data_IF_050893429141
#
_entry.id   IF_050893429141
#
_cell.length_a   1.000
_cell.length_b   1.000
_cell.length_c   1.000
_cell.angle_alpha   90.00
_cell.angle_beta   90.00
_cell.angle_gamma   90.00
#
_symmetry.space_group_name_H-M   'P 1'
#
loop_
_entity.id
_entity.type
_entity.pdbx_description
1 polymer ?
#
# COMPACT_ATOMS: atom_id res chain seq x y z
N UNK A 1 49.02 4.21 23.73
CA UNK A 1 47.93 3.12 23.39
C UNK A 1 48.50 1.85 23.37
N UNK A 2 48.83 0.76 23.97
CA UNK A 2 49.02 -0.21 23.63
C UNK A 2 48.14 -1.33 22.91
N UNK A 3 48.59 -2.23 21.89
CA UNK A 3 48.10 -2.93 20.98
C UNK A 3 46.94 -3.54 21.54
N UNK A 4 46.94 -4.09 22.87
CA UNK A 4 45.89 -4.78 23.42
C UNK A 4 44.53 -3.64 24.43
N UNK A 5 45.31 -2.73 24.36
CA UNK A 5 44.18 -1.76 24.46
C UNK A 5 43.25 -1.20 23.45
N UNK A 6 43.78 -0.97 22.23
CA UNK A 6 43.43 -0.87 21.31
C UNK A 6 42.08 -2.30 20.60
N UNK A 7 42.49 -3.04 20.39
CA UNK A 7 41.62 -4.34 20.82
C UNK A 7 40.90 -4.78 21.78
N UNK A 8 40.93 -4.05 23.10
CA UNK A 8 39.88 -4.18 23.69
C UNK A 8 39.23 -3.40 23.88
N UNK A 9 39.47 -1.95 23.32
CA UNK A 9 38.07 -0.98 22.56
C UNK A 9 38.09 -1.46 21.58
N UNK A 10 38.45 -1.95 20.49
CA UNK A 10 38.06 -2.38 19.19
C UNK A 10 36.68 -3.22 19.79
N UNK A 11 37.01 -4.58 20.35
CA UNK A 11 36.09 -5.75 20.76
C UNK A 11 34.61 -4.87 21.61
N UNK A 12 34.75 -4.13 22.47
CA UNK A 12 33.79 -3.81 23.08
C UNK A 12 32.56 -2.48 22.44
N UNK A 13 33.54 -1.68 21.45
CA UNK A 13 32.82 -1.08 20.04
C UNK A 13 32.16 -1.95 19.16
N UNK A 14 32.59 -3.29 18.81
CA UNK A 14 31.52 -4.03 17.96
C UNK A 14 30.49 -4.36 18.69
N UNK A 15 30.01 -4.38 16.98
CA UNK A 15 28.00 -4.89 17.20
C UNK A 15 28.18 -6.38 17.81
N UNK A 16 29.17 -7.27 17.53
CA UNK A 16 29.32 -8.38 18.22
C UNK A 16 29.15 -8.34 19.98
N UNK A 17 29.67 -7.09 20.33
CA UNK A 17 29.73 -7.46 21.81
C UNK A 17 28.02 -6.56 22.24
N UNK A 18 27.80 -5.26 21.15
CA UNK A 18 26.41 -4.90 21.88
C UNK A 18 24.98 -6.20 21.41
N UNK A 19 25.24 -6.61 20.47
CA UNK A 19 24.15 -7.51 20.12
C UNK A 19 23.76 -8.71 21.47
N UNK A 20 24.61 -8.63 21.98
CA UNK A 20 24.18 -9.59 23.69
C UNK A 20 24.20 -8.88 24.50
N UNK A 21 23.85 -7.47 24.62
CA UNK A 21 23.22 -6.12 25.80
C UNK A 21 21.50 -6.65 25.39
N UNK A 22 21.22 -6.81 24.40
CA UNK A 22 19.56 -6.58 23.94
C UNK A 22 19.05 -7.94 23.11
N UNK A 23 18.49 -9.05 23.44
CA UNK A 23 18.47 -10.41 22.81
C UNK A 23 17.01 -9.67 21.43
N UNK A 24 16.61 -8.81 21.82
CA UNK A 24 15.71 -8.51 20.54
C UNK A 24 16.10 -7.86 19.49
N UNK A 25 16.94 -7.51 19.50
CA UNK A 25 18.27 -7.15 17.93
C UNK A 25 17.93 -8.27 17.29
N UNK A 26 18.07 -9.60 18.08
CA UNK A 26 18.59 -10.75 17.13
C UNK A 26 17.53 -11.33 16.37
N UNK A 27 16.45 -11.09 17.27
CA UNK A 27 15.13 -11.37 17.08
C UNK A 27 14.73 -10.64 15.90
N UNK A 28 14.92 -9.01 15.77
CA UNK A 28 14.92 -8.31 14.39
C UNK A 28 15.29 -8.68 13.61
N UNK A 29 16.65 -9.04 13.29
CA UNK A 29 17.54 -9.20 12.57
C UNK A 29 16.84 -11.10 11.74
N UNK A 30 16.19 -11.40 12.76
CA UNK A 30 16.11 -12.97 12.14
C UNK A 30 15.06 -12.21 11.57
N UNK A 31 14.37 -11.75 11.98
CA UNK A 31 12.72 -11.24 11.12
C UNK A 31 13.01 -10.86 9.91
N UNK A 32 13.93 -9.93 9.48
CA UNK A 32 14.39 -9.29 8.72
C UNK A 32 14.93 -10.34 7.28
N UNK A 33 15.84 -11.93 8.14
CA UNK A 33 16.03 -12.29 7.40
C UNK A 33 14.97 -12.73 6.69
N UNK A 34 13.65 -13.25 7.72
CA UNK A 34 12.31 -14.16 7.02
C UNK A 34 12.00 -13.32 5.90
N UNK A 35 11.91 -11.91 6.11
CA UNK A 35 10.82 -10.88 5.27
C UNK A 35 12.07 -11.23 3.66
N UNK A 36 13.36 -11.02 4.09
CA UNK A 36 13.90 -11.66 3.04
C UNK A 36 13.95 -12.78 2.03
N UNK A 37 13.54 -13.75 2.41
CA UNK A 37 13.34 -14.90 2.16
C UNK A 37 12.51 -15.32 1.49
N UNK A 38 11.27 -14.61 2.43
CA UNK A 38 10.14 -14.07 1.57
C UNK A 38 10.19 -13.36 0.12
N UNK A 39 10.80 -11.77 0.16
CA UNK A 39 11.08 -11.50 -1.19
C UNK A 39 11.75 -12.26 -1.89
N UNK A 40 12.92 -12.68 -1.86
CA UNK A 40 14.17 -13.34 -2.87
C UNK A 40 13.76 -14.92 -3.04
N UNK A 41 13.09 -15.49 -2.35
CA UNK A 41 12.81 -16.83 -2.81
C UNK A 41 11.31 -16.71 -2.86
N UNK A 42 10.31 -16.97 -2.11
CA UNK A 42 8.86 -16.90 -2.28
C UNK A 42 8.36 -16.12 -3.31
N UNK A 43 9.36 -14.86 -3.68
CA UNK A 43 9.19 -13.50 -4.75
C UNK A 43 7.95 -13.40 -3.93
N UNK A 44 7.76 -12.23 -3.01
CA UNK A 44 6.49 -11.91 -2.36
C UNK A 44 6.56 -10.51 -2.23
N UNK A 45 6.01 -9.72 -3.45
CA UNK A 45 6.21 -8.34 -3.75
C UNK A 45 7.89 -8.11 -3.59
N UNK A 46 8.94 -8.45 -4.27
CA UNK A 46 9.94 -8.71 -3.85
C UNK A 46 10.67 -6.88 -4.45
N UNK A 47 10.23 -6.19 -5.10
CA UNK A 47 10.36 -4.61 -4.86
C UNK A 47 10.24 -3.67 -3.87
N UNK A 48 9.41 -4.09 -3.05
CA UNK A 48 9.08 -3.22 -1.62
C UNK A 48 9.72 -4.19 -0.88
N UNK A 49 9.43 -5.27 -0.58
CA UNK A 49 9.89 -6.39 0.96
C UNK A 49 11.23 -6.49 0.93
N UNK A 50 11.85 -6.66 -0.14
CA UNK A 50 13.37 -6.51 -0.10
C UNK A 50 13.76 -5.07 0.97
N UNK A 51 13.13 -4.41 0.21
CA UNK A 51 14.17 -2.46 0.68
C UNK A 51 13.42 -2.62 2.13
N UNK A 52 12.21 -2.95 2.62
CA UNK A 52 11.89 -2.77 3.44
C UNK A 52 12.71 -3.64 4.64
N UNK A 53 13.04 -5.31 4.35
CA UNK A 53 13.62 -5.83 5.01
C UNK A 53 15.17 -5.96 5.40
N UNK A 54 15.33 -4.90 4.45
CA UNK A 54 16.76 -4.67 4.25
C UNK A 54 17.20 -3.75 5.54
N UNK A 55 16.13 -2.64 4.83
CA UNK A 55 15.88 -1.40 5.83
C UNK A 55 16.26 -1.54 7.45
N UNK A 56 14.70 -2.20 7.69
CA UNK A 56 15.27 -3.22 8.96
C UNK A 56 16.55 -3.94 9.43
N UNK A 57 16.80 -4.50 8.40
CA UNK A 57 18.28 -4.73 9.39
C UNK A 57 18.83 -4.07 9.61
N UNK A 58 19.61 -2.88 8.70
CA UNK A 58 20.59 -2.10 8.91
C UNK A 58 19.92 -1.08 10.31
N UNK A 59 18.99 -1.35 10.39
CA UNK A 59 18.46 0.15 11.69
C UNK A 59 18.34 -1.35 12.97
N UNK A 60 18.36 -2.25 13.15
CA UNK A 60 18.49 -3.30 14.09
C UNK A 60 19.84 -3.75 14.13
N UNK A 61 20.88 -3.66 13.07
CA UNK A 61 22.27 -3.37 13.84
C UNK A 61 22.75 -2.90 14.61
N UNK A 62 23.45 -3.46 15.76
CA UNK A 62 24.03 -2.67 16.82
C UNK A 62 25.01 -1.60 16.66
N UNK A 63 24.90 -0.31 16.92
CA UNK A 63 26.08 0.49 16.75
C UNK A 63 26.03 1.32 15.00
N UNK A 64 24.94 0.68 14.51
CA UNK A 64 25.09 1.31 12.48
C UNK A 64 24.17 2.63 12.80
N UNK A 65 23.93 3.31 13.19
CA UNK A 65 23.81 4.79 13.67
C UNK A 65 23.17 5.09 12.47
N UNK A 66 21.90 4.03 11.87
CA UNK A 66 21.91 4.55 10.52
C UNK A 66 19.96 5.66 10.66
N UNK A 67 19.52 4.91 11.40
CA UNK A 67 18.19 5.05 12.10
C UNK A 67 17.95 6.31 13.57
N UNK A 68 17.52 7.01 13.76
CA UNK A 68 17.19 7.42 15.04
C UNK A 68 15.86 7.87 15.49
N UNK A 69 15.19 7.42 15.53
CA UNK A 69 14.07 7.15 16.52
C UNK A 69 13.19 8.29 17.27
N UNK A 70 14.31 8.68 18.31
CA UNK A 70 14.37 9.71 19.63
C UNK A 70 14.37 11.41 18.53
N UNK A 71 15.19 11.39 17.67
CA UNK A 71 15.13 12.63 16.83
C UNK A 71 13.89 12.85 16.04
N UNK A 72 13.26 11.92 15.59
CA UNK A 72 11.73 12.18 15.22
C UNK A 72 10.99 12.28 16.19
N UNK A 73 10.88 11.87 17.64
CA UNK A 73 10.08 11.89 18.68
C UNK A 73 9.91 13.47 18.70
N UNK A 74 11.59 14.10 19.23
CA UNK A 74 11.56 15.32 19.33
C UNK A 74 11.48 16.42 17.99
N UNK A 75 11.20 16.02 16.97
CA UNK A 75 11.04 16.49 15.62
C UNK A 75 9.08 16.82 15.84
N UNK A 76 8.45 15.55 16.24
CA UNK A 76 7.18 15.36 16.27
C UNK A 76 6.80 15.97 17.51
N UNK A 77 7.46 16.29 18.38
CA UNK A 77 7.28 17.15 19.67
C UNK A 77 7.30 18.35 19.56
N UNK A 78 7.78 18.86 18.58
CA UNK A 78 8.23 20.60 18.30
C UNK A 78 9.32 20.81 18.85
N UNK A 79 10.48 20.28 19.38
CA UNK A 79 11.67 20.38 20.11
C UNK A 79 12.62 20.54 19.59
N UNK A 80 12.74 20.46 18.38
CA UNK A 80 13.76 20.18 17.00
C UNK A 80 13.31 20.55 15.46
N UNK A 81 14.05 21.23 15.05
CA UNK A 81 13.59 21.36 13.49
C UNK A 81 14.75 20.04 12.96
N UNK A 82 13.68 20.04 11.69
CA UNK A 82 14.17 19.46 10.05
C UNK A 82 15.80 19.56 9.87
N UNK A 83 16.25 20.69 10.04
CA UNK A 83 17.27 21.01 9.79
C UNK A 83 18.59 19.91 10.81
N UNK A 84 18.32 20.17 12.02
CA UNK A 84 18.89 19.66 12.96
C UNK A 84 19.12 17.67 12.98
N UNK A 85 17.79 17.35 12.28
CA UNK A 85 17.62 15.93 11.56
C UNK A 85 18.59 16.06 10.99
N UNK A 86 18.61 16.52 9.46
CA UNK A 86 19.65 16.72 8.16
C UNK A 86 21.35 16.26 9.31
N UNK A 87 21.40 17.26 10.03
CA UNK A 87 23.19 17.59 10.76
C UNK A 87 23.25 16.17 12.27
N UNK A 88 22.33 16.00 12.54
CA UNK A 88 22.99 14.37 13.76
C UNK A 88 22.37 12.96 13.20
N UNK A 89 21.45 13.40 11.93
CA UNK A 89 20.61 12.05 11.86
C UNK A 89 21.70 10.95 10.32
N UNK A 90 21.10 9.91 10.82
CA UNK A 90 22.27 8.83 9.79
C UNK A 90 21.23 8.95 8.58
N UNK A 91 22.12 8.03 7.77
CA UNK A 91 21.41 8.38 6.18
C UNK A 91 19.83 7.14 6.27
N UNK A 92 19.44 6.48 6.81
CA UNK A 92 17.94 6.58 6.41
C UNK A 92 16.97 7.58 7.36
N UNK A 93 17.54 8.19 8.41
CA UNK A 93 16.86 9.44 9.00
C UNK A 93 16.77 10.23 7.52
N UNK A 94 17.95 10.65 6.50
CA UNK A 94 17.51 11.50 5.46
C UNK A 94 16.91 11.15 4.51
N UNK A 95 16.36 9.70 4.05
CA UNK A 95 15.67 9.28 2.98
C UNK A 95 14.29 9.11 3.80
N UNK A 96 13.92 9.13 5.30
CA UNK A 96 12.86 8.92 6.06
C UNK A 96 12.16 10.66 5.72
N UNK A 97 12.73 11.70 5.94
CA UNK A 97 12.06 12.65 5.08
C UNK A 97 11.16 13.08 3.94
N UNK A 98 11.24 12.57 2.88
CA UNK A 98 10.73 11.86 2.11
C UNK A 98 9.39 11.26 2.39
N UNK A 99 9.51 10.49 3.07
CA UNK A 99 8.28 9.57 3.85
C UNK A 99 7.06 10.43 4.40
N UNK A 100 7.92 11.35 5.63
CA UNK A 100 7.18 11.94 6.45
C UNK A 100 6.72 13.22 5.72
N UNK A 101 7.25 13.73 5.05
CA UNK A 101 6.90 14.75 3.81
C UNK A 101 5.83 14.57 3.11
N UNK A 102 5.59 12.95 2.57
CA UNK A 102 4.38 12.62 1.98
C UNK A 102 5.02 12.52 0.04
N UNK A 103 6.13 12.66 0.16
CA UNK A 103 6.63 13.28 -1.16
C UNK A 103 7.19 11.78 -2.07
N UNK A 104 7.62 10.90 -1.26
CA UNK A 104 7.50 9.58 -1.81
C UNK A 104 6.43 8.69 -2.59
N UNK A 105 5.49 9.08 -1.45
CA UNK A 105 4.28 7.93 -1.82
C UNK A 105 3.47 8.99 -3.32
N UNK A 106 3.14 10.63 -3.07
CA UNK A 106 2.87 11.26 -3.81
C UNK A 106 3.65 10.53 -5.46
N UNK A 107 5.16 10.36 -5.53
CA UNK A 107 5.78 10.12 -6.73
C UNK A 107 5.13 9.19 -6.76
N UNK A 108 5.17 8.15 -6.30
CA UNK A 108 4.89 6.70 -6.46
C UNK A 108 3.44 6.86 -7.44
N UNK A 109 2.80 7.44 -6.49
CA UNK A 109 1.13 7.81 -7.35
C UNK A 109 1.40 8.16 -8.80
N UNK A 110 2.13 8.81 -9.36
CA UNK A 110 2.34 9.38 -10.12
C UNK A 110 2.91 8.21 -11.11
N UNK A 111 3.74 7.44 -10.87
CA UNK A 111 4.00 6.39 -11.64
C UNK A 111 3.20 5.21 -11.61
N UNK A 112 2.33 5.00 -10.84
CA UNK A 112 1.11 4.25 -11.02
C UNK A 112 -0.05 4.67 -11.96
N UNK A 113 -0.11 6.06 -11.88
CA UNK A 113 -0.78 6.82 -12.90
C UNK A 113 -0.35 6.50 -14.55
N UNK A 114 0.89 6.27 -14.78
CA UNK A 114 1.59 6.96 -15.74
C UNK A 114 1.22 5.23 -16.50
N UNK A 115 1.38 4.39 -14.90
CA UNK A 115 1.29 2.58 -15.95
C UNK A 115 -0.32 2.46 -15.91
N UNK A 116 -1.16 3.27 -15.41
CA UNK A 116 -2.57 2.82 -15.43
C UNK A 116 -3.65 2.90 -16.82
N UNK A 117 -4.33 2.19 -17.03
CA UNK A 117 -5.43 2.51 -18.41
C UNK A 117 -6.35 2.81 -17.55
N UNK A 118 -7.59 3.64 -17.47
CA UNK A 118 -8.62 4.00 -17.04
C UNK A 118 -9.13 3.43 -17.99
N UNK A 119 -9.21 3.00 -19.37
CA UNK A 119 -10.16 2.74 -20.21
C UNK A 119 -11.28 1.71 -19.87
N UNK A 120 -11.31 0.96 -19.32
CA UNK A 120 -12.18 -0.31 -18.83
C UNK A 120 -13.16 0.63 -17.56
N UNK A 121 -12.96 1.14 -16.88
CA UNK A 121 -13.27 2.74 -16.45
C UNK A 121 -14.01 3.39 -16.93
N UNK A 122 -13.80 3.73 -17.85
CA UNK A 122 -14.39 4.91 -18.98
C UNK A 122 -15.62 4.12 -19.61
N UNK A 123 -15.25 2.87 -20.15
CA UNK A 123 -15.70 1.97 -20.62
C UNK A 123 -17.26 1.47 -19.90
N UNK A 124 -17.00 1.05 -18.52
CA UNK A 124 -17.98 0.89 -18.03
C UNK A 124 -18.08 1.46 -15.98
N UNK A 125 -18.58 2.88 -16.06
CA UNK A 125 -18.63 3.66 -15.04
C UNK A 125 -19.02 2.91 -13.99
N UNK A 126 -19.93 2.17 -13.81
CA UNK A 126 -20.74 1.63 -12.92
C UNK A 126 -19.53 0.54 -11.85
N UNK A 127 -18.53 0.08 -12.35
CA UNK A 127 -16.89 -0.27 -12.07
C UNK A 127 -17.09 0.80 -10.59
N UNK A 128 -16.95 1.96 -10.77
CA UNK A 128 -16.67 2.71 -9.85
C UNK A 128 -17.61 2.00 -8.95
N UNK A 129 -18.54 1.51 -8.47
CA UNK A 129 -19.12 1.09 -7.34
C UNK A 129 -18.80 0.27 -6.79
N UNK A 130 -18.28 -0.89 -7.54
CA UNK A 130 -17.38 -2.20 -6.83
C UNK A 130 -16.39 -2.06 -6.35
N UNK A 131 -15.34 -0.35 -6.90
CA UNK A 131 -14.03 -0.11 -6.36
C UNK A 131 -14.61 0.44 -5.07
N UNK A 132 -15.78 1.70 -4.89
CA UNK A 132 -16.18 1.57 -3.74
C UNK A 132 -16.59 0.53 -2.42
N UNK A 133 -17.50 -0.17 -2.79
CA UNK A 133 -17.62 -1.29 -2.00
C UNK A 133 -16.51 -2.27 -1.76
N UNK A 134 -15.51 -2.42 -2.52
CA UNK A 134 -14.25 -2.69 -1.42
C UNK A 134 -13.49 -1.87 -0.55
N UNK A 135 -14.04 -0.61 -0.37
CA UNK A 135 -13.29 0.42 0.57
C UNK A 135 -14.03 0.00 1.76
N UNK A 136 -15.14 -0.91 2.14
CA UNK A 136 -15.88 -1.42 3.40
C UNK A 136 -14.88 -2.44 4.17
N UNK A 137 -13.48 -3.04 3.47
CA UNK A 137 -12.51 -3.53 4.33
C UNK A 137 -11.69 -2.55 5.16
N UNK A 138 -11.60 -0.71 4.71
CA UNK A 138 -10.90 0.24 5.19
C UNK A 138 -12.22 0.43 6.27
N UNK A 139 -13.60 1.04 6.18
CA UNK A 139 -14.52 1.14 7.77
C UNK A 139 -14.35 0.11 8.45
N UNK A 140 -14.78 -1.30 7.83
CA UNK A 140 -14.67 -2.37 8.73
C UNK A 140 -13.50 -2.55 9.87
N UNK A 141 -11.97 -2.65 9.37
CA UNK A 141 -11.22 -2.75 10.55
C UNK A 141 -10.46 -1.76 10.85
N UNK A 142 -11.50 -0.48 11.07
CA UNK A 142 -10.90 0.79 11.48
C UNK A 142 -11.91 0.57 12.79
N UNK A 143 -13.14 0.04 12.56
CA UNK A 143 -14.37 -0.03 13.65
C UNK A 143 -13.78 -1.26 14.45
N UNK A 144 -12.90 -2.47 13.83
CA UNK A 144 -12.83 -3.27 14.57
C UNK A 144 -11.47 -2.63 15.58
N UNK A 145 -10.73 -2.08 15.07
CA UNK A 145 -9.26 -1.50 15.50
C UNK A 145 -9.65 -0.77 16.67
N UNK A 146 -10.99 0.22 16.74
CA UNK A 146 -11.30 0.95 17.78
C UNK A 146 -12.47 -0.11 18.65
N UNK A 147 -13.38 -0.44 18.34
CA UNK A 147 -14.34 -1.52 19.30
C UNK A 147 -13.92 -2.58 19.92
N UNK A 148 -13.05 -3.15 19.22
CA UNK A 148 -12.42 -4.94 19.40
C UNK A 148 -11.02 -5.04 20.34
N UNK A 149 -10.29 -3.56 19.83
CA UNK A 149 -8.86 -3.54 20.30
C UNK A 149 -8.18 -2.58 20.80
N UNK A 150 -9.17 -1.48 20.97
CA UNK A 150 -9.53 -0.34 21.96
C UNK A 150 -7.63 0.83 21.49
N UNK A 151 -7.48 0.74 20.03
CA UNK A 151 -6.77 1.29 19.29
C UNK A 151 -7.22 2.93 19.59
N UNK A 152 -6.91 3.95 19.32
CA UNK A 152 -6.82 5.66 19.31
C UNK A 152 -7.29 5.56 18.05
N UNK A 153 -8.34 6.21 17.66
CA UNK A 153 -8.62 6.92 16.33
C UNK A 153 -7.90 7.15 15.18
N UNK A 154 -6.53 7.71 15.32
CA UNK A 154 -5.92 8.03 14.56
C UNK A 154 -4.91 6.86 14.30
N UNK A 155 -4.84 5.94 15.01
CA UNK A 155 -3.81 4.71 14.74
C UNK A 155 -4.57 3.85 14.03
N UNK A 156 -6.30 3.74 14.78
CA UNK A 156 -7.20 2.97 13.91
C UNK A 156 -7.59 3.15 12.45
N UNK A 157 -7.50 4.84 12.37
CA UNK A 157 -7.64 4.63 10.49
C UNK A 157 -6.49 4.57 9.66
N UNK A 158 -5.60 4.76 10.41
CA UNK A 158 -3.75 3.92 10.03
C UNK A 158 -3.94 2.32 9.44
N UNK A 159 -4.73 1.84 10.65
CA UNK A 159 -4.49 0.36 10.52
C UNK A 159 -5.99 -0.18 9.37
N UNK A 160 -7.29 0.76 9.28
CA UNK A 160 -7.88 0.40 8.35
C UNK A 160 -7.73 0.96 7.19
N UNK A 161 -7.07 2.14 6.75
CA UNK A 161 -6.70 1.86 5.51
C UNK A 161 -5.45 0.72 5.11
N UNK A 162 -4.72 -0.57 5.52
CA UNK A 162 -5.18 -1.81 4.56
C UNK A 162 -5.46 -2.03 3.66
N UNK A 163 -6.96 -2.02 4.43
CA UNK A 163 -8.16 -2.72 3.60
C UNK A 163 -8.17 -1.92 2.05
N UNK A 164 -7.48 -0.82 1.95
CA UNK A 164 -7.68 -0.87 0.33
C UNK A 164 -6.75 -1.29 -0.03
N UNK A 165 -5.98 -1.93 0.26
CA UNK A 165 -4.64 -2.53 -0.19
C UNK A 165 -4.20 -2.00 -1.21
N UNK A 166 -3.67 -0.91 -0.57
CA UNK A 166 -2.62 0.03 -1.57
C UNK A 166 -1.57 0.75 -0.92
N UNK A 167 -0.69 0.09 -0.88
CA UNK A 167 0.49 0.17 -0.29
C UNK A 167 1.39 1.85 0.51
N UNK A 168 1.56 2.85 -0.97
CA UNK A 168 1.60 3.85 -0.70
C UNK A 168 0.74 4.70 -0.01
N UNK A 169 -0.50 4.49 -0.44
CA UNK A 169 -1.39 5.02 0.59
C UNK A 169 -1.50 4.83 2.11
N UNK A 170 -1.38 3.31 2.08
CA UNK A 170 -1.24 3.32 3.77
C UNK A 170 -0.10 4.50 4.11
N UNK A 171 1.31 4.06 3.81
CA UNK A 171 2.77 4.86 4.30
C UNK A 171 2.20 6.56 4.02
N UNK A 172 1.46 6.76 3.41
CA UNK A 172 1.23 8.57 3.20
C UNK A 172 0.47 8.81 4.49
N UNK A 173 -0.67 7.89 4.80
CA UNK A 173 -1.60 8.29 5.88
C UNK A 173 -1.13 7.99 7.36
N UNK A 174 -0.08 6.81 7.39
CA UNK A 174 0.21 6.41 8.80
C UNK A 174 1.11 6.95 8.59
N UNK A 175 2.33 8.08 7.89
CA UNK A 175 3.67 8.57 8.45
C UNK A 175 3.32 9.94 9.17
N UNK A 176 1.71 10.36 8.69
CA UNK A 176 0.62 11.49 9.65
C UNK A 176 0.35 11.27 10.14
N UNK A 177 -0.80 9.98 10.50
CA UNK A 177 -1.67 9.93 11.61
C UNK A 177 -0.87 9.05 13.02
N UNK A 178 0.03 8.02 12.23
CA UNK A 178 0.69 7.09 13.42
C UNK A 178 2.11 6.72 13.19
N UNK A 179 2.66 7.40 12.98
CA UNK A 179 4.35 7.39 12.41
C UNK A 179 5.14 6.23 13.45
N UNK A 180 4.84 5.95 14.90
CA UNK A 180 4.86 4.91 15.44
C UNK A 180 4.81 3.30 14.64
N UNK A 181 3.57 3.18 14.25
CA UNK A 181 2.97 2.39 13.76
C UNK A 181 3.65 1.98 12.13
N UNK A 182 4.42 2.97 11.68
CA UNK A 182 4.45 3.10 9.96
C UNK A 182 5.11 1.72 9.43
N UNK A 183 5.83 0.82 10.29
CA UNK A 183 6.73 -0.18 10.23
C UNK A 183 5.98 -1.34 9.60
N UNK A 184 4.84 -1.56 11.16
CA UNK A 184 4.12 -3.30 10.95
C UNK A 184 2.96 -2.86 9.97
N UNK A 185 2.36 -1.28 10.38
CA UNK A 185 1.21 -1.25 8.67
C UNK A 185 2.33 -1.56 7.34
N UNK A 186 3.26 -0.74 7.33
CA UNK A 186 3.70 -1.24 5.48
C UNK A 186 4.06 -2.65 5.76
N UNK A 187 4.80 -3.34 6.67
CA UNK A 187 4.65 -4.62 6.26
C UNK A 187 3.16 -5.37 6.41
N UNK A 188 2.36 -5.36 6.98
CA UNK A 188 1.24 -5.58 7.12
C UNK A 188 0.73 -5.84 5.61
N UNK A 189 0.72 -4.37 5.05
CA UNK A 189 -0.06 -4.09 3.64
C UNK A 189 0.71 -4.75 2.70
N UNK A 190 2.24 -4.46 2.34
CA UNK A 190 2.40 -5.20 1.18
C UNK A 190 2.54 -6.74 1.63
N UNK A 191 2.59 -7.14 2.44
CA UNK A 191 2.68 -9.01 2.36
C UNK A 191 1.09 -9.52 2.51
N UNK A 192 0.15 -8.80 2.45
CA UNK A 192 -1.17 -9.44 2.15
C UNK A 192 -1.10 -8.73 0.73
N UNK A 193 -0.84 -7.38 -0.04
CA UNK A 193 -0.92 -7.41 -1.48
C UNK A 193 0.00 -8.59 -1.78
N UNK A 194 0.90 -9.30 -1.35
CA UNK A 194 1.56 -10.51 -2.60
C UNK A 194 0.59 -11.81 -2.02
N UNK A 195 0.28 -11.94 -0.59
CA UNK A 195 -0.70 -13.22 -0.86
C UNK A 195 -1.98 -13.29 -1.35
N UNK A 196 -2.76 -12.01 -1.90
CA UNK A 196 -4.00 -11.83 -2.67
C UNK A 196 -4.37 -12.92 -3.35
N UNK A 197 -3.48 -13.65 -4.49
CA UNK A 197 -3.30 -14.98 -5.34
C UNK A 197 -4.13 -16.05 -4.40
N UNK A 198 -3.81 -16.35 -3.19
CA UNK A 198 -4.33 -17.16 -1.63
C UNK A 198 -5.48 -16.52 -0.96
N UNK A 199 -5.19 -15.66 -0.57
CA UNK A 199 -6.45 -15.23 -0.13
C UNK A 199 -7.60 -15.03 -0.54
N UNK A 200 -7.71 -14.07 -1.72
CA UNK A 200 -9.46 -14.09 -2.23
C UNK A 200 -9.83 -15.59 -2.91
N UNK A 201 -8.91 -16.45 -3.26
CA UNK A 201 -9.98 -17.41 -4.14
C UNK A 201 -10.77 -18.20 -3.37
N UNK A 202 -10.31 -18.61 -2.20
CA UNK A 202 -11.20 -18.86 -0.74
C UNK A 202 -12.64 -18.35 -1.05
N UNK A 203 -12.40 -17.15 -0.31
CA UNK A 203 -13.57 -16.04 -0.56
C UNK A 203 -14.54 -15.90 -1.68
N UNK A 204 -13.87 -15.91 -3.02
CA UNK A 204 -14.45 -15.87 -4.11
C UNK A 204 -15.23 -16.80 -4.21
N UNK A 205 -14.88 -18.22 -4.04
CA UNK A 205 -15.65 -19.57 -3.96
C UNK A 205 -16.53 -19.81 -2.93
N UNK A 206 -16.40 -19.34 -1.79
CA UNK A 206 -17.33 -19.32 -1.19
C UNK A 206 -19.01 -18.50 -1.19
N UNK A 207 -18.87 -17.04 -1.76
CA UNK A 207 -19.50 -16.09 -1.72
C UNK A 207 -20.22 -16.43 -3.60
N UNK A 208 -19.54 -16.82 -4.72
CA UNK A 208 -20.62 -16.89 -5.89
C UNK A 208 -20.76 -18.50 -5.89
N UNK A 209 -21.40 -18.62 -7.12
CA UNK A 209 -21.44 -20.31 -7.12
C UNK A 209 -21.29 -20.27 -8.73
N UNK A 210 -21.02 -21.53 -9.13
CA UNK A 210 -20.59 -21.84 -10.10
C UNK A 210 -21.02 -21.66 -11.46
N UNK A 211 -22.55 -20.98 -11.67
CA UNK A 211 -22.97 -20.57 -12.40
C UNK A 211 -22.91 -18.96 -12.61
N UNK A 212 -22.64 -18.47 -11.41
CA UNK A 212 -22.21 -16.75 -11.66
C UNK A 212 -20.53 -16.53 -11.89
N UNK A 213 -20.22 -17.79 -11.30
CA UNK A 213 -18.49 -17.59 -12.24
C UNK A 213 -18.05 -18.22 -13.34
N UNK A 214 -19.46 -18.76 -14.37
CA UNK A 214 -19.21 -19.10 -15.59
C UNK A 214 -19.48 -17.68 -16.42
N UNK A 215 -20.61 -17.18 -15.92
CA UNK A 215 -20.92 -15.68 -16.75
C UNK A 215 -19.75 -14.99 -17.83
N UNK A 216 -20.03 -14.78 -18.83
CA UNK A 216 -19.40 -14.23 -19.85
C UNK A 216 -19.99 -12.78 -19.86
N UNK A 217 -18.88 -11.73 -20.44
CA UNK A 217 -19.41 -10.15 -20.06
C UNK A 217 -19.17 -9.79 -21.42
N UNK A 218 -20.16 -9.23 -22.13
CA UNK A 218 -20.09 -8.52 -23.65
C UNK A 218 -18.95 -8.08 -23.25
N UNK A 219 -17.99 -7.64 -24.63
CA UNK A 219 -16.68 -6.88 -25.03
C UNK A 219 -17.30 -5.20 -24.88
N UNK A 220 -16.40 -4.81 -23.86
CA UNK A 220 -16.29 -3.24 -23.48
C UNK A 220 -16.56 -2.41 -24.75
N UNK A 221 -17.63 -1.37 -24.65
CA UNK A 221 -17.06 -0.27 -25.66
C UNK A 221 -15.81 0.60 -26.21
N UNK A 222 -15.69 0.59 -26.81
CA UNK A 222 -14.40 1.57 -27.07
C UNK A 222 -14.57 2.97 -26.55
N UNK A 223 -13.16 3.75 -25.66
CA UNK A 223 -13.49 4.46 -25.31
C UNK A 223 -12.43 5.66 -26.67
N UNK A 224 -13.17 7.04 -26.54
CA UNK A 224 -12.23 7.93 -26.99
C UNK A 224 -10.99 8.53 -26.50
N UNK A 225 -9.86 8.35 -26.98
CA UNK A 225 -8.67 9.44 -26.75
C UNK A 225 -8.72 10.98 -25.91
N UNK A 226 -10.12 11.79 -26.22
CA UNK A 226 -11.11 13.00 -25.65
C UNK A 226 -11.18 12.68 -24.33
N UNK A 227 -12.12 11.68 -24.40
CA UNK A 227 -12.29 10.97 -22.82
C UNK A 227 -11.41 10.68 -21.93
N UNK A 228 -10.22 9.90 -22.24
CA UNK A 228 -9.30 9.49 -21.69
C UNK A 228 -8.40 10.65 -21.20
N UNK A 229 -8.32 11.62 -21.95
CA UNK A 229 -7.18 13.00 -21.74
C UNK A 229 -8.27 13.57 -20.28
N UNK A 230 -9.33 14.14 -21.22
CA UNK A 230 -10.21 14.73 -19.86
C UNK A 230 -10.60 14.23 -18.38
N UNK A 231 -10.58 12.76 -18.26
CA UNK A 231 -10.77 12.02 -17.44
C UNK A 231 -9.94 12.46 -15.85
N UNK A 232 -9.08 12.60 -16.23
CA UNK A 232 -7.86 12.74 -15.11
C UNK A 232 -8.11 14.24 -14.83
N UNK A 233 -8.17 15.19 -15.85
CA UNK A 233 -8.52 16.77 -15.68
C UNK A 233 -9.78 17.10 -14.41
N UNK A 234 -10.60 16.19 -14.86
CA UNK A 234 -12.47 16.03 -14.22
C UNK A 234 -12.00 15.68 -13.01
N UNK A 235 -11.85 14.63 -12.74
CA UNK A 235 -11.39 13.57 -11.48
C UNK A 235 -10.36 14.52 -10.69
N UNK A 236 -9.30 15.01 -11.27
CA UNK A 236 -8.61 15.76 -9.95
C UNK A 236 -9.81 17.13 -9.71
N UNK A 237 -10.18 17.78 -10.81
CA UNK A 237 -10.71 19.00 -9.98
C UNK A 237 -11.88 19.32 -8.87
N UNK A 238 -12.45 18.12 -9.50
CA UNK A 238 -14.07 17.21 -8.58
C UNK A 238 -13.30 16.77 -7.50
N UNK A 239 -12.72 15.95 -7.35
CA UNK A 239 -12.37 15.28 -6.18
C UNK A 239 -11.58 16.30 -5.15
N UNK A 240 -10.81 16.92 -5.78
CA UNK A 240 -9.81 17.74 -5.04
C UNK A 240 -10.69 19.12 -4.37
N UNK A 241 -11.38 19.90 -5.21
CA UNK A 241 -12.58 20.38 -4.53
C UNK A 241 -13.44 20.11 -3.53
N UNK A 242 -13.98 18.57 -3.70
CA UNK A 242 -14.70 17.96 -2.31
C UNK A 242 -13.67 17.93 -1.64
N UNK A 243 -12.64 17.63 -1.45
CA UNK A 243 -11.57 16.72 -0.30
C UNK A 243 -10.50 17.27 -0.99
N UNK A 244 -9.97 18.35 -0.05
CA UNK A 244 -8.76 19.12 -0.64
C UNK A 244 -7.47 18.27 -0.58
N UNK A 245 -7.44 17.35 0.63
CA UNK A 245 -6.27 16.42 1.31
C UNK A 245 -5.80 15.83 0.73
N UNK A 246 -6.93 15.06 -0.15
CA UNK A 246 -6.29 13.89 -1.36
C UNK A 246 -5.63 14.56 -2.44
N UNK A 247 -5.52 15.95 -2.62
CA UNK A 247 -4.28 16.41 -3.67
C UNK A 247 -2.96 15.95 -4.21
N UNK A 248 -2.66 15.52 -3.26
CA UNK A 248 -1.08 15.40 -3.20
C UNK A 248 -0.78 13.29 -3.87
N UNK A 249 -1.70 12.64 -3.36
CA UNK A 249 -2.11 11.39 -3.87
C UNK A 249 -2.87 11.53 -5.71
N UNK A 250 -4.22 11.42 -5.20
CA UNK A 250 -5.23 11.70 -6.51
C UNK A 250 -4.26 12.67 -7.95
N UNK A 251 -3.85 13.67 -7.02
CA UNK A 251 -3.00 15.08 -8.04
C UNK A 251 -2.07 14.36 -8.71
N UNK A 252 -1.44 13.51 -7.89
CA UNK A 252 -0.13 12.90 -8.99
C UNK A 252 -0.64 11.47 -9.86
N UNK A 253 -1.79 10.74 -9.03
CA UNK A 253 -2.17 10.05 -10.08
C UNK A 253 -2.82 10.11 -11.48
N UNK A 254 -3.33 11.28 -11.60
CA UNK A 254 -3.97 11.75 -12.53
C UNK A 254 -2.72 12.54 -13.47
N UNK A 255 -1.88 13.15 -12.71
CA UNK A 255 -1.17 13.82 -13.70
C UNK A 255 -0.19 12.66 -14.60
N UNK A 256 0.08 11.91 -14.09
CA UNK A 256 1.15 10.48 -14.28
C UNK A 256 -0.17 10.00 -15.59
N UNK A 257 -1.27 9.73 -15.19
CA UNK A 257 -2.20 9.18 -16.28
C UNK A 257 -2.07 9.98 -17.75
N UNK A 258 -2.13 11.36 -17.43
CA UNK A 258 -2.93 12.61 -18.73
C UNK A 258 -0.90 12.45 -19.32
N UNK A 259 0.25 11.93 -18.33
CA UNK A 259 1.08 12.01 -19.12
C UNK A 259 1.06 11.43 -20.50
N UNK A 260 0.11 9.93 -19.88
CA UNK A 260 0.38 8.51 -20.91
C UNK A 260 -0.63 8.60 -22.19
N UNK A 261 -1.85 9.32 -21.58
CA UNK A 261 -3.43 9.41 -22.27
C UNK A 261 -3.11 10.34 -23.46
N UNK A 262 -1.96 11.63 -23.39
CA UNK A 262 -1.92 12.79 -24.22
C UNK A 262 -1.19 12.12 -25.20
N UNK A 263 -0.44 11.49 -25.11
CA UNK A 263 0.47 11.35 -26.41
C UNK A 263 1.29 12.46 -26.13
N UNK A 264 1.80 13.67 -26.24
CA UNK A 264 2.77 14.18 -26.32
C UNK A 264 4.32 14.45 -25.48
N UNK A 265 4.04 13.38 -23.74
CA UNK A 265 4.99 13.37 -23.41
C UNK A 265 5.56 11.70 -22.60
N UNK A 266 5.19 11.02 -24.12
CA UNK A 266 5.51 9.66 -24.13
C UNK A 266 7.48 9.59 -22.92
N UNK A 267 8.21 10.44 -23.24
CA UNK A 267 9.29 10.39 -22.65
C UNK A 267 9.29 10.88 -20.95
N UNK A 268 8.15 11.59 -20.76
CA UNK A 268 7.82 11.50 -19.07
C UNK A 268 7.18 10.50 -18.46
N UNK A 269 5.85 10.20 -19.48
CA UNK A 269 5.79 9.29 -19.29
C UNK A 269 6.75 7.72 -18.76
N UNK A 270 7.30 7.44 -19.59
CA UNK A 270 8.33 6.43 -19.40
C UNK A 270 9.20 6.50 -18.14
N UNK A 271 9.67 7.77 -18.19
CA UNK A 271 9.96 8.11 -16.54
C UNK A 271 9.29 8.22 -15.40
N UNK A 272 8.52 8.45 -15.70
CA UNK A 272 7.28 8.31 -14.62
C UNK A 272 7.20 6.87 -14.00
N UNK A 273 6.82 5.93 -14.89
CA UNK A 273 6.54 4.43 -14.38
C UNK A 273 8.15 3.96 -14.30
N UNK A 274 9.25 3.84 -14.89
CA UNK A 274 9.87 2.93 -14.47
C UNK A 274 11.13 4.06 -14.11
N UNK A 275 12.48 4.97 -14.34
CA UNK A 275 13.43 5.55 -13.67
C UNK A 275 12.65 6.30 -12.45
N UNK A 276 11.79 6.72 -12.39
CA UNK A 276 11.16 7.77 -10.90
C UNK A 276 11.09 6.71 -10.25
N UNK A 277 9.71 5.55 -10.68
CA UNK A 277 9.11 5.00 -9.16
C UNK A 277 10.28 3.73 -8.71
N UNK A 278 11.18 3.37 -9.69
CA UNK A 278 12.44 2.28 -9.09
C UNK A 278 13.21 3.34 -7.99
N UNK A 279 13.44 4.41 -8.35
CA UNK A 279 13.92 5.23 -7.33
C UNK A 279 13.36 5.54 -5.78
N UNK A 280 12.56 5.82 -6.15
CA UNK A 280 12.06 6.39 -5.17
C UNK A 280 11.11 5.18 -4.30
N UNK A 281 11.06 3.95 -5.09
CA UNK A 281 10.75 2.98 -4.29
C UNK A 281 12.01 2.35 -3.67
N UNK A 282 12.93 2.62 -3.63
CA UNK A 282 14.05 2.35 -3.25
C UNK A 282 14.19 3.11 -1.54
N UNK A 283 14.33 4.22 -1.93
CA UNK A 283 14.36 4.74 -1.10
C UNK A 283 13.04 5.13 0.30
N UNK A 284 11.79 4.90 -0.48
CA UNK A 284 10.90 4.60 0.00
C UNK A 284 11.12 3.39 1.55
N UNK A 285 11.15 2.15 0.21
CA UNK A 285 11.25 0.80 1.22
C UNK A 285 12.23 1.03 2.13
N UNK A 286 13.26 1.21 1.96
CA UNK A 286 14.55 1.24 2.97
C UNK A 286 14.34 1.69 3.93
N UNK A 287 13.68 3.25 4.26
CA UNK A 287 13.36 4.16 4.88
C UNK A 287 12.33 3.80 5.65
N UNK A 288 11.16 3.28 5.22
CA UNK A 288 9.99 2.55 5.73
C UNK A 288 10.53 1.88 6.91
N UNK A 289 11.23 0.63 6.03
CA UNK A 289 12.00 -0.50 7.03
C UNK A 289 13.17 0.17 8.06
N UNK A 290 13.62 1.07 8.04
CA UNK A 290 13.70 1.69 8.90
C UNK A 290 13.76 2.31 10.16
N UNK A 291 11.89 2.30 9.96
CA UNK A 291 10.99 2.12 11.32
C UNK A 291 11.05 1.43 12.21
N UNK A 292 10.77 0.00 11.69
CA UNK A 292 11.11 -1.11 12.82
C UNK A 292 12.00 -1.52 13.59
N UNK A 293 12.29 -0.44 14.18
CA UNK A 293 13.19 -0.88 15.53
C UNK A 293 12.14 -1.84 16.62
N UNK A 294 13.34 -2.63 17.30
CA UNK A 294 13.01 -3.56 18.14
C UNK A 294 11.93 -3.33 19.01
N UNK A 295 12.00 -2.06 19.85
CA UNK A 295 11.39 -1.79 21.24
C UNK A 295 10.08 -1.00 20.66
N UNK A 296 9.91 -0.43 19.48
CA UNK A 296 8.42 -0.60 19.31
C UNK A 296 8.27 -1.35 18.29
N UNK A 297 8.55 -2.28 17.05
CA UNK A 297 8.26 -3.25 16.35
C UNK A 297 7.75 -4.18 17.00
N UNK A 298 8.71 -5.10 18.22
CA UNK A 298 8.19 -6.57 19.19
C UNK A 298 7.29 -5.99 20.05
N UNK A 299 5.60 -5.49 19.94
CA UNK A 299 5.12 -5.16 20.66
C UNK A 299 3.86 -6.10 20.38
N UNK A 300 2.55 -6.49 21.38
CA UNK A 300 1.22 -7.04 21.24
C UNK A 300 0.43 -6.45 19.50
N UNK A 301 0.36 -4.84 20.18
CA UNK A 301 0.39 -4.22 18.88
C UNK A 301 -0.02 -4.37 17.55
N UNK A 302 1.87 -5.14 17.14
CA UNK A 302 1.94 -5.32 15.94
C UNK A 302 1.27 -6.72 15.44
N UNK A 303 1.29 -7.65 15.98
CA UNK A 303 0.11 -8.64 15.94
C UNK A 303 -0.95 -8.46 15.78
N UNK A 304 -1.61 -7.76 16.77
CA UNK A 304 -3.02 -7.09 16.82
C UNK A 304 -3.17 -6.44 14.94
N UNK A 305 -2.48 -5.39 14.64
CA UNK A 305 -2.18 -4.83 13.22
C UNK A 305 -2.25 -6.14 12.34
N UNK A 306 -1.07 -6.62 12.22
CA UNK A 306 -0.99 -8.00 11.49
C UNK A 306 -2.57 -8.87 11.04
N UNK A 307 -3.00 -8.75 12.06
CA UNK A 307 -4.35 -10.20 12.40
C UNK A 307 -5.56 -8.86 11.68
N UNK A 308 -5.61 -7.90 12.11
CA UNK A 308 -6.27 -6.57 11.49
C UNK A 308 -6.47 -6.21 10.16
N UNK A 309 -5.17 -6.70 9.44
CA UNK A 309 -5.09 -6.14 8.32
C UNK A 309 -5.36 -7.60 7.16
N UNK A 310 -5.71 -8.48 7.75
CA UNK A 310 -5.90 -9.44 7.01
C UNK A 310 -7.16 -9.43 6.84
N UNK A 311 -7.64 -9.42 7.66
CA UNK A 311 -9.40 -8.94 8.08
C UNK A 311 -10.17 -8.15 7.26
N UNK A 312 -8.88 -6.89 7.35
CA UNK A 312 -9.25 -5.94 6.29
C UNK A 312 -9.03 -6.08 4.70
N UNK A 313 -8.51 -6.97 4.49
CA UNK A 313 -8.51 -7.68 3.01
C UNK A 313 -9.69 -8.86 2.61
N UNK A 314 -10.24 -9.26 3.29
CA UNK A 314 -11.42 -10.11 3.48
C UNK A 314 -12.40 -9.41 3.44
N UNK A 315 -12.53 -8.63 3.81
CA UNK A 315 -13.88 -7.32 3.80
C UNK A 315 -13.52 -6.72 2.75
N UNK A 316 -12.74 -6.10 2.46
CA UNK A 316 -12.85 -5.44 0.96
C UNK A 316 -12.96 -6.59 -0.08
N UNK A 317 -12.74 -7.70 0.20
CA UNK A 317 -13.45 -9.03 -1.03
C UNK A 317 -14.27 -8.86 -0.63
N UNK A 318 -15.08 -9.50 0.12
CA UNK A 318 -16.23 -9.72 0.60
C UNK A 318 -17.36 -8.54 0.41
N UNK A 319 -16.84 -7.39 0.55
CA UNK A 319 -17.87 -6.41 0.05
C UNK A 319 -17.93 -6.02 -1.34
N UNK A 320 -16.69 -5.72 -1.93
CA UNK A 320 -16.65 -6.58 -3.50
C UNK A 320 -17.33 -7.18 -4.71
N UNK A 321 -17.42 -8.57 -3.98
CA UNK A 321 -18.72 -9.60 -4.07
C UNK A 321 -19.59 -9.26 -4.20
N UNK A 322 -20.09 -9.18 -2.82
CA UNK A 322 -21.19 -8.81 -2.16
C UNK A 322 -22.20 -7.86 -3.29
N UNK A 323 -21.53 -6.47 -3.93
CA UNK A 323 -22.25 -5.58 -4.68
C UNK A 323 -21.96 -6.37 -5.80
N UNK A 324 -20.98 -6.98 -6.59
CA UNK A 324 -21.10 -7.56 -7.75
C UNK A 324 -22.15 -8.35 -7.64
N UNK A 325 -21.94 -9.32 -7.17
CA UNK A 325 -23.69 -10.11 -6.85
C UNK A 325 -24.92 -9.32 -6.98
N UNK A 326 -25.27 -8.47 -6.14
CA UNK A 326 -26.11 -7.87 -6.28
C UNK A 326 -26.15 -6.79 -7.87
N UNK A 327 -25.21 -6.10 -8.55
CA UNK A 327 -25.41 -6.15 -9.57
C UNK A 327 -25.46 -7.11 -10.43
N UNK A 328 -24.96 -8.32 -10.52
CA UNK A 328 -25.27 -9.67 -11.19
C UNK A 328 -26.90 -9.73 -11.51
N UNK A 329 -27.56 -9.94 -10.23
CA UNK A 329 -29.11 -9.86 -10.40
C UNK A 329 -29.60 -9.13 -11.05
N UNK A 330 -29.33 -7.93 -10.64
CA UNK A 330 -30.15 -6.70 -11.22
C UNK A 330 -29.90 -6.53 -12.95
N UNK A 331 -28.72 -6.78 -13.31
CA UNK A 331 -28.58 -6.73 -14.41
C UNK A 331 -28.97 -8.27 -15.82
N UNK A 332 -29.99 -9.14 -14.62
CA UNK A 332 -30.47 -10.08 -15.36
C UNK A 332 -29.35 -11.13 -15.33
N UNK A 333 -28.29 -11.16 -15.14
CA UNK A 333 -27.07 -12.55 -14.83
C UNK A 333 -26.03 -11.73 -15.86
N UNK A 334 -25.74 -10.85 -16.38
CA UNK A 334 -24.97 -10.05 -17.60
C UNK A 334 -23.60 -9.37 -17.19
N UNK A 335 -23.58 -9.82 -15.64
CA UNK A 335 -21.99 -9.24 -14.95
C UNK A 335 -21.91 -10.34 -14.12
N UNK A 336 -20.54 -10.76 -14.15
CA UNK A 336 -19.77 -11.72 -13.57
C UNK A 336 -19.25 -11.23 -12.21
N UNK A 337 -19.85 -11.76 -10.78
CA UNK A 337 -19.68 -11.16 -9.65
C UNK A 337 -18.51 -11.36 -9.08
N UNK A 338 -16.94 -11.99 -10.08
CA UNK A 338 -16.12 -12.46 -9.56
C UNK A 338 -15.22 -10.97 -9.63
N UNK A 339 -15.85 -10.01 -11.10
CA UNK A 339 -14.86 -8.84 -11.11
C UNK A 339 -15.34 -7.71 -9.55
N UNK A 340 -16.16 -8.12 -9.17
CA UNK A 340 -16.37 -7.16 -7.60
C UNK A 340 -14.73 -7.49 -6.91
N UNK A 341 -14.43 -8.66 -6.80
CA UNK A 341 -13.08 -9.03 -6.14
C UNK A 341 -12.08 -7.67 -6.00
N UNK A 342 -11.94 -8.06 -7.56
CA UNK A 342 -11.11 -6.73 -8.25
C UNK A 342 -10.94 -5.04 -7.75
N UNK A 343 -12.17 -5.02 -7.29
CA UNK A 343 -12.41 -4.08 -6.49
C UNK A 343 -11.29 -3.28 -5.11
N UNK A 344 -10.28 -4.07 -4.82
CA UNK A 344 -9.25 -3.77 -3.52
C UNK A 344 -7.94 -2.97 -4.76
N UNK A 345 -7.08 -2.30 -4.49
CA UNK A 345 -6.16 -1.45 -5.47
C UNK A 345 -5.46 -1.91 -5.45
N UNK A 346 -4.94 -3.15 -5.28
CA UNK A 346 -3.45 -3.89 -5.94
C UNK A 346 -3.66 -4.32 -7.18
N UNK A 347 -3.15 -3.37 -8.06
CA UNK A 347 -3.42 -3.44 -9.63
C UNK A 347 -1.89 -4.23 -9.89
N UNK A 348 -1.89 -4.45 -10.92
CA UNK A 348 -3.28 -5.64 -11.55
C UNK A 348 -3.29 -6.79 -11.06
N UNK A 349 -3.26 -7.11 -9.88
CA UNK A 349 -3.03 -8.34 -9.35
C UNK A 349 -4.08 -8.88 -9.20
N UNK A 350 -5.33 -8.16 -7.90
CA UNK A 350 -6.64 -8.37 -7.78
C UNK A 350 -7.34 -8.75 -9.24
N UNK A 351 -6.94 -7.91 -10.42
CA UNK A 351 -7.80 -8.54 -11.52
C UNK A 351 -7.31 -9.09 -12.08
N UNK A 352 -6.53 -9.79 -12.18
CA UNK A 352 -5.39 -11.00 -12.44
C UNK A 352 -6.17 -12.25 -11.60
N UNK A 353 -6.77 -12.00 -10.34
CA UNK A 353 -7.16 -13.25 -10.07
C UNK A 353 -8.35 -13.82 -10.09
N UNK A 354 -9.00 -12.35 -10.31
CA UNK A 354 -10.82 -12.38 -10.53
C UNK A 354 -10.79 -13.00 -12.07
N UNK A 355 -9.97 -12.89 -13.11
CA UNK A 355 -9.78 -13.44 -14.34
C UNK A 355 -9.62 -15.16 -14.34
N UNK A 356 -8.12 -15.39 -13.74
CA UNK A 356 -7.58 -16.68 -13.09
C UNK A 356 -8.92 -17.69 -12.98
N UNK A 357 -9.77 -17.41 -11.41
CA UNK A 357 -10.90 -17.69 -11.01
C UNK A 357 -12.27 -18.31 -11.91
N UNK A 358 -12.59 -17.12 -13.04
CA UNK A 358 -13.50 -16.85 -14.01
C UNK A 358 -12.70 -17.65 -14.99
N UNK A 359 -11.31 -18.29 -15.45
CA UNK A 359 -10.91 -19.61 -16.50
C UNK A 359 -11.16 -20.55 -15.97
N UNK A 360 -11.27 -20.39 -14.35
CA UNK A 360 -11.12 -21.87 -13.73
C UNK A 360 -12.65 -22.76 -14.19
N UNK A 361 -13.65 -21.37 -13.71
CA UNK A 361 -14.94 -22.20 -13.92
C UNK A 361 -15.29 -22.38 -15.63
N UNK A 362 -14.53 -21.48 -16.44
CA UNK A 362 -15.01 -21.50 -18.33
C UNK A 362 -13.68 -21.18 -18.61
N UNK A 363 -12.96 -21.57 -19.05
CA UNK A 363 -11.90 -21.31 -20.04
C UNK A 363 -12.38 -20.42 -20.83
N UNK A 364 -13.10 -20.10 -21.38
CA UNK A 364 -13.92 -19.37 -22.67
C UNK A 364 -14.12 -17.59 -22.24
N UNK A 365 -13.77 -17.70 -20.65
CA UNK A 365 -14.54 -16.53 -20.00
C UNK A 365 -12.99 -15.40 -19.66
N UNK A 366 -12.89 -14.42 -20.54
CA UNK A 366 -12.24 -13.13 -20.39
C UNK A 366 -12.41 -12.21 -19.76
N UNK A 367 -12.22 -12.13 -18.17
CA UNK A 367 -12.58 -11.19 -17.09
C UNK A 367 -11.77 -10.39 -16.83
N UNK A 368 -10.70 -10.10 -17.31
CA UNK A 368 -9.73 -9.26 -16.92
C UNK A 368 -10.05 -7.91 -17.21
N UNK A 369 -10.23 -7.48 -18.43
CA UNK A 369 -10.67 -6.13 -18.56
C UNK A 369 -11.35 -5.88 -17.99
N UNK A 370 -12.67 -6.25 -17.93
CA UNK A 370 -13.55 -5.97 -16.63
C UNK A 370 -13.07 -6.17 -15.52
N UNK A 371 -12.50 -6.40 -15.06
CA UNK A 371 -11.69 -6.56 -13.58
C UNK A 371 -11.12 -5.66 -13.59
N UNK A 372 -10.35 -5.07 -14.52
CA UNK A 372 -9.47 -4.00 -14.59
C UNK A 372 -10.12 -2.77 -14.02
N UNK A 373 -11.22 -2.69 -14.37
CA UNK A 373 -13.02 -1.08 -14.09
C UNK A 373 -12.32 -1.37 -12.53
N UNK A 374 -13.12 -2.13 -12.11
CA UNK A 374 -13.04 -1.74 -10.44
C UNK A 374 -11.70 -1.70 -10.22
N UNK A 375 -10.58 -2.54 -10.27
CA UNK A 375 -9.59 -2.31 -9.68
C UNK A 375 -8.87 -1.10 -9.70
N UNK A 376 -9.02 0.11 -10.84
CA UNK A 376 -8.29 1.20 -10.88
C UNK A 376 -9.23 2.05 -9.93
N UNK A 377 -10.30 2.00 -9.79
CA UNK A 377 -11.84 2.33 -9.44
C UNK A 377 -11.08 2.53 -7.85
N UNK A 378 -10.85 1.65 -7.24
CA UNK A 378 -10.36 0.82 -5.89
C UNK A 378 -9.03 1.86 -5.70
N UNK A 379 -7.97 2.06 -6.78
CA UNK A 379 -6.91 3.04 -6.59
C UNK A 379 -7.81 4.67 -6.18
N UNK A 380 -8.33 4.83 -7.16
CA UNK A 380 -8.99 5.98 -6.79
C UNK A 380 -10.09 6.12 -5.37
N UNK A 381 -10.88 4.95 -4.81
CA UNK A 381 -11.29 4.95 -3.66
C UNK A 381 -10.52 4.59 -2.33
N UNK A 382 -9.24 4.19 -2.47
CA UNK A 382 -8.31 4.58 -1.06
C UNK A 382 -7.59 5.33 -1.25
N UNK A 383 -7.21 6.31 -1.97
CA UNK A 383 -6.97 7.55 -2.36
C UNK A 383 -8.10 8.58 -1.41
N UNK A 384 -9.34 8.75 -1.81
CA UNK A 384 -10.50 9.34 -1.11
C UNK A 384 -10.40 9.09 0.08
N UNK A 385 -10.32 7.76 0.52
CA UNK A 385 -10.70 6.91 2.02
C UNK A 385 -9.53 7.38 2.82
N UNK A 386 -8.42 7.66 2.50
CA UNK A 386 -7.01 8.39 2.82
C UNK A 386 -7.16 9.57 3.10
N UNK A 387 -7.73 10.41 2.11
CA UNK A 387 -8.21 12.08 2.22
C UNK A 387 -8.88 12.13 3.44
N UNK A 388 -9.94 11.00 3.14
CA UNK A 388 -11.15 11.26 4.34
C UNK A 388 -10.83 11.09 5.93
N UNK A 389 -10.01 9.89 5.75
CA UNK A 389 -9.42 10.02 7.30
C UNK A 389 -8.61 10.67 8.10
N UNK A 390 -7.50 11.25 6.41
CA UNK A 390 -6.57 12.40 7.03
C UNK A 390 -7.60 13.83 7.85
N UNK A 391 -8.89 14.02 6.90
CA UNK A 391 -9.42 15.09 7.13
C UNK A 391 -9.94 15.03 8.82
N UNK A 392 -10.29 13.53 8.93
CA UNK A 392 -11.11 13.76 10.31
C UNK A 392 -10.30 13.34 11.24
N UNK A 393 -9.28 12.84 11.32
CA UNK A 393 -8.19 12.34 12.75
C UNK A 393 -6.94 13.28 12.46
N UNK A 394 -6.67 13.91 11.50
CA UNK A 394 -5.26 14.29 11.07
C UNK A 394 -5.25 16.12 11.96
N UNK A 395 -6.05 16.31 12.65
CA UNK A 395 -6.35 17.48 12.87
C UNK A 395 -5.67 17.99 14.41
#
# INVERSE_FOLDING_TARGET
MSILETLGRLSQTSGFYMLFADWRQIVMIVIACVLLYMGLVKKFEPLLLIGIAFGMLLTNLPGSNMYHPELWDSYIAGEITLTHIIHEGGLLDILYIGVKSGLYPSLIFMGVGAMTDFGPLLANPKSLLLGAAAQMGIFAAFLMAIGIFGFAPNVAASIGIIGGADGPTAIWLTSKLAPDYLAPIAIAAYSYMALIPLIQPPVMRLLTTKEEREIKMEQLRPVSKKQKILFPIIVTIFVCLLLPSVAPLLGCLMLGNLFKECGLTDRLSDTAQNALMNIVTIFLSTSVGATAVYYRFLTPQTLFIIVLGLIAFEFATVGGLLLGKLMCKLSGGKINPLIGSAGVSAVPMAARVSQLEGARANPSNFLLMHAMGPNVAGVIGSAVAAGFLLAVFGG
#
